data_IF_702305376379
#
_entry.id   IF_702305376379
#
_cell.length_a   1.000
_cell.length_b   1.000
_cell.length_c   1.000
_cell.angle_alpha   90.00
_cell.angle_beta   90.00
_cell.angle_gamma   90.00
#
_symmetry.space_group_name_H-M   'P 1'
#
loop_
_entity.id
_entity.type
_entity.pdbx_description
1 polymer ?
#
# COMPACT_ATOMS: atom_id res chain seq x y z
N UNK A 1 14.20 4.99 0.02
CA UNK A 1 12.51 5.01 -0.82
C UNK A 1 12.24 3.83 -1.09
N UNK A 2 12.69 3.18 -1.60
CA UNK A 2 11.61 1.58 -2.00
C UNK A 2 11.71 0.77 -1.04
N UNK A 3 13.02 0.97 -0.43
CA UNK A 3 12.98 0.17 1.29
C UNK A 3 11.39 0.50 1.99
N UNK A 4 11.33 1.63 2.48
CA UNK A 4 10.21 2.37 2.97
C UNK A 4 9.33 1.85 2.12
N UNK A 5 8.67 2.33 0.99
CA UNK A 5 8.22 1.29 -0.28
C UNK A 5 7.49 -0.15 0.49
N UNK A 6 8.63 -1.20 0.49
CA UNK A 6 8.52 -2.43 0.51
C UNK A 6 7.94 -2.83 2.28
N UNK A 7 8.60 -1.63 3.31
CA UNK A 7 8.74 -1.98 4.39
C UNK A 7 6.68 -1.82 4.68
N UNK A 8 6.06 -0.64 4.12
CA UNK A 8 4.95 -0.42 4.27
C UNK A 8 4.01 -1.27 3.44
N UNK A 9 4.47 -1.91 2.19
CA UNK A 9 3.74 -3.28 1.88
C UNK A 9 3.39 -4.62 2.54
N UNK A 10 4.66 -4.85 3.43
CA UNK A 10 4.92 -5.82 4.17
C UNK A 10 3.92 -5.86 5.56
N UNK A 11 3.80 -4.59 5.80
CA UNK A 11 3.26 -4.52 7.43
C UNK A 11 1.76 -4.29 6.82
N UNK A 12 1.15 -3.68 5.37
CA UNK A 12 -0.34 -4.06 4.66
C UNK A 12 -0.39 -5.33 4.65
N UNK A 13 0.13 -6.11 4.15
CA UNK A 13 0.31 -7.98 3.74
C UNK A 13 -0.01 -8.12 5.42
N UNK A 14 0.56 -7.67 6.05
CA UNK A 14 0.41 -8.03 7.93
C UNK A 14 -0.87 -7.89 8.35
N UNK A 15 -1.40 -6.94 8.36
CA UNK A 15 -2.57 -6.22 8.72
C UNK A 15 -4.01 -7.42 7.76
N UNK A 16 -3.44 -7.29 6.51
CA UNK A 16 -4.57 -8.31 5.74
C UNK A 16 -4.58 -9.43 6.11
N UNK A 17 -3.71 -9.82 6.54
CA UNK A 17 -3.69 -11.63 6.93
C UNK A 17 -4.18 -11.86 8.34
N UNK A 18 -3.82 -10.75 9.21
CA UNK A 18 -4.56 -11.02 10.52
C UNK A 18 -6.25 -10.55 10.13
N UNK A 19 -6.41 -9.77 9.51
CA UNK A 19 -8.32 -9.42 9.28
C UNK A 19 -9.05 -10.57 8.26
N UNK A 20 -7.91 -11.55 7.42
CA UNK A 20 -8.56 -12.81 7.40
C UNK A 20 -8.64 -14.04 8.09
N UNK A 21 -7.77 -13.76 9.13
CA UNK A 21 -8.23 -14.72 10.34
C UNK A 21 -9.32 -14.27 11.16
N UNK A 22 -9.13 -13.11 11.88
CA UNK A 22 -10.55 -12.39 12.18
C UNK A 22 -11.74 -12.98 11.08
N UNK A 23 -11.56 -12.88 9.75
CA UNK A 23 -13.00 -12.97 9.38
C UNK A 23 -13.39 -14.31 9.87
N UNK A 24 -12.35 -15.24 9.63
CA UNK A 24 -12.44 -16.55 9.33
C UNK A 24 -13.47 -17.37 10.85
N UNK A 25 -13.11 -16.49 12.10
CA UNK A 25 -13.76 -16.83 13.34
C UNK A 25 -14.96 -15.46 13.47
N UNK A 26 -15.77 -15.00 12.34
CA UNK A 26 -16.15 -14.45 12.18
C UNK A 26 -16.38 -13.07 13.44
N UNK A 27 -15.54 -12.64 13.69
CA UNK A 27 -15.12 -11.56 14.54
C UNK A 27 -14.91 -9.98 13.24
N UNK A 28 -15.95 -9.34 13.52
CA UNK A 28 -16.58 -8.17 12.43
C UNK A 28 -15.55 -6.94 13.40
N UNK A 29 -15.17 -7.12 14.46
CA UNK A 29 -14.54 -5.71 14.61
C UNK A 29 -13.42 -5.89 14.39
N UNK A 30 -12.68 -7.14 14.77
CA UNK A 30 -10.95 -7.44 14.27
C UNK A 30 -10.68 -7.25 12.77
N UNK A 31 -11.79 -8.22 12.20
CA UNK A 31 -12.08 -8.02 10.61
C UNK A 31 -11.77 -6.50 10.05
N UNK A 32 -12.69 -5.96 10.33
CA UNK A 32 -12.83 -4.04 10.35
C UNK A 32 -11.94 -3.77 10.62
N UNK A 33 -10.73 -3.60 11.80
CA UNK A 33 -9.74 -3.13 12.26
C UNK A 33 -8.41 -3.21 11.48
N UNK A 34 -8.01 -4.83 11.47
CA UNK A 34 -7.18 -5.35 10.71
C UNK A 34 -7.38 -4.26 9.26
N UNK A 35 -8.36 -4.33 8.38
CA UNK A 35 -8.90 -3.85 7.04
C UNK A 35 -8.17 -2.61 6.96
N UNK A 36 -8.73 -1.62 8.03
CA UNK A 36 -8.19 -0.27 8.18
C UNK A 36 -7.08 0.13 8.38
N UNK A 37 -6.19 -0.93 9.24
CA UNK A 37 -4.68 -0.89 9.04
C UNK A 37 -4.08 -1.18 7.88
N UNK A 38 -4.57 -2.04 6.98
CA UNK A 38 -4.26 -2.68 6.00
C UNK A 38 -4.11 -1.26 4.90
N UNK A 39 -5.46 -0.67 4.76
CA UNK A 39 -5.45 0.58 4.24
C UNK A 39 -4.91 1.87 4.57
N UNK A 40 -4.65 1.76 5.58
CA UNK A 40 -3.65 3.16 6.07
C UNK A 40 -2.21 2.73 5.40
N UNK A 41 -1.91 1.63 5.39
CA UNK A 41 -0.06 1.15 5.21
C UNK A 41 -0.07 1.18 3.56
N UNK A 42 -1.23 0.72 2.65
CA UNK A 42 -1.42 0.96 1.15
C UNK A 42 -1.36 2.57 1.21
N UNK A 43 -2.11 3.26 1.65
CA UNK A 43 -2.10 5.00 1.54
C UNK A 43 -0.72 5.49 1.32
N UNK A 44 0.03 5.11 2.25
CA UNK A 44 1.16 5.01 2.78
C UNK A 44 2.15 4.98 1.31
N UNK A 45 2.08 3.47 1.19
CA UNK A 45 3.12 3.43 0.12
C UNK A 45 2.40 3.71 -1.03
N UNK A 46 1.45 4.06 -1.17
CA UNK A 46 0.67 4.86 -2.43
C UNK A 46 1.66 6.50 -2.64
N UNK A 47 1.54 6.87 -1.41
CA UNK A 47 2.46 8.75 -1.25
C UNK A 47 3.79 8.24 -1.77
N UNK A 48 4.38 7.29 -0.92
CA UNK A 48 6.07 7.29 -1.04
C UNK A 48 6.21 6.84 -2.57
N UNK A 49 5.11 5.89 -3.32
CA UNK A 49 5.35 5.54 -4.87
C UNK A 49 5.55 6.65 -5.55
N UNK A 50 4.28 8.14 -5.35
CA UNK A 50 4.35 9.11 -6.20
C UNK A 50 5.85 9.52 -5.90
N UNK A 51 6.68 9.76 -5.39
CA UNK A 51 8.01 10.41 -4.99
C UNK A 51 8.72 9.91 -6.00
N UNK A 52 8.81 8.36 -5.98
CA UNK A 52 9.57 7.13 -6.24
C UNK A 52 9.47 7.54 -7.96
N UNK A 53 8.25 7.87 -8.23
CA UNK A 53 7.77 7.64 -9.71
C UNK A 53 8.90 8.33 -10.92
N UNK A 54 9.72 7.78 -11.89
CA UNK A 54 10.19 7.95 -12.80
C UNK A 54 9.55 9.18 -13.82
N UNK A 55 10.35 10.35 -13.57
CA UNK A 55 9.87 11.66 -14.15
C UNK A 55 8.90 11.16 -15.73
N UNK A 56 7.86 11.56 -16.16
CA UNK A 56 7.76 11.58 -17.25
C UNK A 56 8.29 11.52 -18.63
N UNK A 57 8.91 10.68 -19.09
CA UNK A 57 10.18 10.49 -20.52
C UNK A 57 9.90 11.43 -21.56
N UNK A 58 9.95 12.68 -21.39
CA UNK A 58 9.90 13.98 -22.32
C UNK A 58 9.90 13.17 -23.85
N UNK A 59 9.19 13.10 -24.94
CA UNK A 59 9.18 12.62 -25.94
C UNK A 59 10.21 13.39 -26.64
N UNK A 60 11.16 12.70 -27.52
CA UNK A 60 12.20 13.42 -28.21
C UNK A 60 11.58 14.13 -29.51
N UNK A 61 11.03 15.21 -29.47
CA UNK A 61 10.34 15.40 -31.16
C UNK A 61 9.25 16.10 -30.91
N UNK A 62 8.80 17.09 -29.71
CA UNK A 62 7.91 18.08 -30.06
C UNK A 62 8.65 19.23 -30.02
N UNK A 63 9.03 19.65 -30.65
CA UNK A 63 9.67 20.65 -31.34
C UNK A 63 9.84 20.59 -32.68
N UNK A 64 8.92 20.85 -33.61
CA UNK A 64 9.53 21.00 -35.20
C UNK A 64 7.84 22.13 -35.46
#
# INVERSE_FOLDING_TARGET
>A
MFEALAEALIAAQTYAGAAADFASIHDRRGAAYGIRCAAACIASAASILEEVKPAPRSKPGAAA
#
